data_IF_841794671076
#
_entry.id   IF_841794671076
#
_cell.length_a   1.000
_cell.length_b   1.000
_cell.length_c   1.000
_cell.angle_alpha   90.00
_cell.angle_beta   90.00
_cell.angle_gamma   90.00
#
_symmetry.space_group_name_H-M   'P 1'
#
loop_
_entity.id
_entity.type
_entity.pdbx_description
1 polymer ?
#
# COMPACT_ATOMS: atom_id res chain seq x y z
N UNK A 1 -3.69 26.12 -0.06
CA UNK A 1 -3.63 24.77 -0.22
C UNK A 1 -3.35 23.87 -1.90
N UNK A 2 -1.79 23.23 -1.30
CA UNK A 2 -1.17 22.06 -2.06
C UNK A 2 -1.72 21.10 -2.60
N UNK A 3 -2.36 21.17 -3.80
CA UNK A 3 -3.42 20.10 -4.19
C UNK A 3 -2.30 19.17 -4.81
N UNK A 4 -1.95 18.04 -3.80
CA UNK A 4 -0.93 17.43 -3.86
C UNK A 4 -1.79 15.97 -5.09
N UNK A 5 -1.43 16.17 -6.14
CA UNK A 5 -2.17 15.13 -7.90
C UNK A 5 -1.66 13.78 -6.93
N UNK A 6 -2.97 13.01 -7.17
CA UNK A 6 -2.72 11.47 -7.28
C UNK A 6 -1.30 11.35 -7.16
N UNK A 7 -0.83 10.25 -6.44
CA UNK A 7 0.55 9.41 -7.07
C UNK A 7 -0.06 8.78 -8.10
N UNK A 8 -0.48 8.51 -8.52
CA UNK A 8 -0.86 7.62 -9.62
C UNK A 8 -1.21 8.15 -11.23
N UNK A 9 -1.21 9.58 -10.81
CA UNK A 9 -1.28 10.86 -12.00
C UNK A 9 -0.03 10.98 -12.29
N UNK A 10 0.91 11.51 -11.15
CA UNK A 10 2.09 12.06 -11.61
C UNK A 10 2.76 11.02 -12.67
N UNK A 11 2.92 9.72 -12.01
CA UNK A 11 3.90 8.67 -12.96
C UNK A 11 3.48 8.26 -14.28
N UNK A 12 2.37 8.80 -14.66
CA UNK A 12 1.59 8.25 -15.97
C UNK A 12 1.10 9.65 -16.96
N UNK A 13 1.60 11.22 -15.89
CA UNK A 13 1.37 12.66 -16.87
C UNK A 13 2.42 12.20 -17.81
N UNK A 14 1.81 12.43 -19.14
CA UNK A 14 2.64 12.32 -20.17
C UNK A 14 2.55 11.98 -21.38
N UNK A 15 2.28 10.49 -20.96
CA UNK A 15 2.33 9.33 -21.64
C UNK A 15 1.08 8.84 -22.28
N UNK A 16 0.85 9.38 -23.56
CA UNK A 16 -0.52 9.48 -24.48
C UNK A 16 -0.76 8.03 -24.60
N UNK A 17 -1.85 7.71 -24.62
CA UNK A 17 -2.33 5.98 -24.97
C UNK A 17 -2.20 5.27 -24.09
N UNK A 18 -1.26 5.50 -22.83
CA UNK A 18 -1.09 4.37 -21.80
C UNK A 18 -2.34 4.55 -20.89
N UNK A 19 -2.96 3.40 -20.47
CA UNK A 19 -4.05 3.44 -19.34
C UNK A 19 -3.54 2.68 -18.53
N UNK A 20 -3.57 3.29 -16.94
CA UNK A 20 -3.44 2.49 -16.12
C UNK A 20 -4.76 1.50 -15.61
N UNK A 21 -4.63 0.78 -15.19
CA UNK A 21 -6.45 -0.22 -14.68
C UNK A 21 -5.53 -0.60 -13.24
N UNK A 22 -6.40 -0.26 -11.96
CA UNK A 22 -6.07 -0.44 -10.60
C UNK A 22 -7.47 -1.79 -10.54
N UNK A 23 -6.91 -2.36 -10.13
CA UNK A 23 -7.94 -3.82 -9.64
C UNK A 23 -7.37 -3.88 -7.87
N UNK A 24 -8.58 -3.50 -7.54
CA UNK A 24 -8.29 -3.72 -5.87
C UNK A 24 -8.27 -5.30 -5.35
N UNK A 25 -6.94 -5.80 -5.10
CA UNK A 25 -6.67 -7.09 -4.71
C UNK A 25 -6.11 -7.14 -3.12
N UNK A 26 -7.05 -6.63 -2.24
CA UNK A 26 -6.98 -6.89 -0.65
C UNK A 26 -7.89 -7.70 -0.71
N UNK A 27 -8.13 -8.63 0.52
CA UNK A 27 -8.69 -9.99 0.61
C UNK A 27 -9.93 -9.74 0.41
N UNK A 28 -10.95 -8.96 1.01
CA UNK A 28 -12.47 -8.75 0.91
C UNK A 28 -12.55 -8.82 -0.92
N UNK A 29 -11.54 -8.46 -2.10
CA UNK A 29 -12.14 -7.78 -3.03
C UNK A 29 -11.60 -9.37 -3.82
N UNK A 30 -10.77 -10.27 -3.60
CA UNK A 30 -9.98 -11.35 -3.73
C UNK A 30 -11.20 -12.39 -3.57
N UNK A 31 -11.69 -12.33 -2.46
CA UNK A 31 -12.88 -13.14 -1.91
C UNK A 31 -14.51 -13.17 -2.69
N UNK A 32 -14.60 -11.90 -3.69
CA UNK A 32 -15.47 -11.52 -4.37
C UNK A 32 -15.06 -12.00 -5.91
N UNK A 33 -14.15 -12.37 -6.36
CA UNK A 33 -13.70 -12.81 -7.29
C UNK A 33 -12.45 -12.27 -8.40
N UNK A 34 -11.67 -11.25 -7.55
CA UNK A 34 -10.85 -10.06 -8.01
C UNK A 34 -9.87 -10.43 -9.05
N UNK A 35 -9.46 -11.79 -8.97
CA UNK A 35 -8.41 -12.51 -9.39
C UNK A 35 -8.88 -13.04 -10.87
N UNK A 36 -10.03 -13.52 -10.70
CA UNK A 36 -10.93 -13.69 -12.14
C UNK A 36 -11.17 -12.67 -13.14
N UNK A 37 -11.74 -11.33 -12.97
CA UNK A 37 -11.16 -10.16 -13.25
C UNK A 37 -10.04 -9.85 -13.90
N UNK A 38 -8.78 -9.90 -12.78
CA UNK A 38 -7.58 -9.77 -13.41
C UNK A 38 -7.12 -10.82 -14.69
N UNK A 39 -6.96 -11.54 -14.72
CA UNK A 39 -7.41 -12.79 -15.15
C UNK A 39 -7.91 -12.70 -17.00
N UNK A 40 -9.47 -12.42 -16.85
CA UNK A 40 -10.13 -11.54 -17.88
C UNK A 40 -9.43 -10.30 -18.64
N UNK A 41 -8.88 -9.41 -17.49
CA UNK A 41 -8.15 -7.64 -18.02
C UNK A 41 -7.03 -8.63 -19.04
N UNK A 42 -6.15 -9.13 -18.58
CA UNK A 42 -4.88 -9.75 -19.45
C UNK A 42 -5.09 -10.40 -20.90
N UNK A 43 -6.25 -11.36 -20.46
CA UNK A 43 -6.48 -11.84 -22.09
C UNK A 43 -7.52 -10.97 -22.55
N UNK A 44 -8.10 -10.16 -22.01
CA UNK A 44 -9.16 -9.07 -23.16
C UNK A 44 -8.13 -8.03 -24.03
N UNK A 45 -7.29 -7.79 -22.88
CA UNK A 45 -6.55 -6.49 -23.66
C UNK A 45 -5.29 -7.42 -24.21
N UNK A 46 -4.68 -8.20 -24.22
CA UNK A 46 -4.36 -8.60 -25.18
C UNK A 46 -5.51 -8.86 -26.73
N UNK A 47 -6.21 -9.61 -26.48
CA UNK A 47 -7.00 -9.32 -27.67
C UNK A 47 -7.34 -8.22 -28.30
N UNK A 48 -7.26 -7.12 -27.46
CA UNK A 48 -7.92 -6.16 -28.24
C UNK A 48 -6.17 -5.46 -28.54
N UNK A 49 -5.46 -6.03 -28.92
CA UNK A 49 -4.08 -5.69 -29.15
C UNK A 49 -2.90 -4.52 -28.37
N UNK A 50 -3.66 -4.67 -27.38
CA UNK A 50 -2.85 -3.83 -26.20
C UNK A 50 -1.52 -4.48 -25.69
N UNK A 51 -0.12 -3.63 -25.46
CA UNK A 51 0.42 -4.36 -24.58
C UNK A 51 0.43 -4.61 -22.99
N UNK A 52 0.23 -5.63 -22.30
CA UNK A 52 -0.04 -5.61 -20.99
C UNK A 52 1.37 -5.53 -20.24
N UNK A 53 0.78 -4.73 -19.28
CA UNK A 53 2.10 -4.37 -18.14
C UNK A 53 1.85 -4.96 -17.22
N UNK A 54 1.91 -5.36 -15.94
CA UNK A 54 2.08 -5.77 -14.53
C UNK A 54 2.74 -4.73 -13.64
N UNK A 55 4.19 -4.86 -14.13
CA UNK A 55 5.03 -3.99 -13.17
C UNK A 55 5.36 -2.91 -13.71
N UNK A 56 5.20 -1.87 -12.47
CA UNK A 56 5.54 -0.69 -12.95
C UNK A 56 6.97 -0.31 -13.63
N UNK A 57 7.95 -0.89 -13.11
CA UNK A 57 9.27 -0.40 -13.62
C UNK A 57 9.24 -1.65 -14.83
N UNK A 58 8.83 -2.29 -15.46
CA UNK A 58 8.70 -2.42 -16.86
C UNK A 58 7.79 -1.36 -17.75
N UNK A 59 7.58 -0.71 -17.55
CA UNK A 59 6.86 0.37 -18.46
C UNK A 59 7.88 1.19 -19.01
N UNK A 60 9.20 1.46 -18.28
CA UNK A 60 10.22 2.20 -18.64
C UNK A 60 10.44 1.96 -20.17
N UNK A 61 10.39 0.75 -20.84
CA UNK A 61 11.01 -0.15 -22.26
C UNK A 61 9.76 0.00 -22.99
N UNK A 62 8.28 0.56 -22.65
CA UNK A 62 7.31 0.44 -23.71
C UNK A 62 7.34 1.69 -24.67
N UNK A 63 8.07 2.08 -26.07
CA UNK A 63 8.09 3.06 -26.82
C UNK A 63 7.00 2.74 -27.54
N UNK A 64 5.70 4.05 -27.92
CA UNK A 64 4.66 3.61 -28.66
C UNK A 64 4.86 3.83 -30.15
N UNK A 65 4.46 3.20 -30.77
CA UNK A 65 3.16 3.10 -31.55
C UNK A 65 2.29 2.01 -31.17
N UNK A 66 1.40 1.95 -30.74
CA UNK A 66 -0.06 1.02 -30.35
C UNK A 66 -0.80 0.78 -29.10
N UNK A 67 -0.39 1.50 -28.16
CA UNK A 67 -1.25 1.87 -26.80
C UNK A 67 -0.64 0.74 -26.09
N UNK A 68 -0.26 1.04 -24.45
CA UNK A 68 -0.07 0.07 -23.64
C UNK A 68 -1.26 0.07 -22.45
N UNK A 69 -1.58 -1.08 -21.65
CA UNK A 69 -2.02 -1.01 -20.49
C UNK A 69 -1.35 -1.51 -19.54
N UNK A 70 -1.31 -0.59 -18.00
CA UNK A 70 -0.88 -1.06 -17.26
C UNK A 70 -1.57 -1.85 -15.78
N UNK A 71 -1.81 -3.14 -15.88
CA UNK A 71 -2.50 -4.01 -15.00
C UNK A 71 -2.02 -3.83 -13.76
N UNK A 72 -2.65 -2.91 -12.71
CA UNK A 72 -1.62 -2.63 -11.47
C UNK A 72 -3.38 -3.72 -10.81
N UNK A 73 -2.63 -4.58 -9.71
CA UNK A 73 -2.90 -5.43 -8.48
C UNK A 73 -2.65 -4.24 -7.15
N UNK A 74 -3.85 -3.40 -6.88
CA UNK A 74 -3.49 -2.44 -5.78
C UNK A 74 -4.16 -3.34 -4.39
N UNK A 75 -3.79 -2.56 -3.57
CA UNK A 75 -4.13 -3.07 -2.26
C UNK A 75 -6.01 -2.40 -1.64
N UNK A 76 -6.18 -3.14 -0.74
CA UNK A 76 -7.47 -2.69 -0.19
C UNK A 76 -8.21 -1.05 -0.58
N UNK A 77 -9.47 -1.07 -1.48
CA UNK A 77 -9.40 0.64 -1.06
C UNK A 77 -10.25 0.73 -0.15
N UNK A 78 -11.07 -0.29 0.05
CA UNK A 78 -11.76 0.14 1.44
C UNK A 78 -13.36 0.16 1.53
N UNK A 79 -13.95 0.01 0.26
CA UNK A 79 -15.40 -0.06 -0.05
C UNK A 79 -15.65 -1.11 -0.45
N UNK A 80 -15.29 -2.84 1.05
CA UNK A 80 -15.57 -3.86 0.42
C UNK A 80 -16.72 -4.48 0.03
N UNK A 81 -17.65 -3.71 0.56
CA UNK A 81 -18.95 -4.03 -0.36
C UNK A 81 -19.68 -4.10 -1.54
N UNK A 82 -18.59 -2.70 -2.22
CA UNK A 82 -19.04 -2.98 -3.55
C UNK A 82 -17.45 -3.25 -4.55
N UNK A 83 -17.00 -4.65 -3.96
CA UNK A 83 -15.37 -5.34 -4.66
C UNK A 83 -16.61 -6.51 -5.61
N UNK A 84 -15.71 -7.00 -6.52
CA UNK A 84 -13.94 -5.86 -6.94
C UNK A 84 -14.59 -4.27 -7.22
N UNK A 85 -13.24 -3.90 -7.10
CA UNK A 85 -13.08 -2.46 -7.65
C UNK A 85 -12.03 -2.74 -8.96
N UNK A 86 -12.45 -1.94 -9.39
CA UNK A 86 -11.69 -1.73 -11.19
C UNK A 86 -11.92 -0.02 -11.19
N UNK A 87 -10.65 0.56 -11.02
CA UNK A 87 -10.51 2.23 -11.68
C UNK A 87 -9.74 1.63 -13.05
N UNK A 88 -10.16 3.08 -13.65
CA UNK A 88 -9.51 3.11 -14.94
C UNK A 88 -9.15 4.63 -15.46
N UNK A 89 -7.60 5.08 -15.21
CA UNK A 89 -7.18 6.35 -15.35
C UNK A 89 -6.29 6.46 -16.87
N UNK A 90 -6.21 7.84 -16.88
CA UNK A 90 -6.20 8.78 -16.25
C UNK A 90 -7.91 9.39 -16.64
N UNK A 91 -9.17 8.92 -17.15
CA UNK A 91 -10.30 8.60 -17.05
C UNK A 91 -11.04 8.86 -15.84
N UNK A 92 -10.68 8.21 -14.53
CA UNK A 92 -11.09 8.71 -13.52
C UNK A 92 -12.45 8.42 -13.21
N UNK A 93 -12.49 6.56 -13.82
CA UNK A 93 -13.83 5.76 -13.62
C UNK A 93 -13.51 4.70 -12.87
N UNK A 94 -14.33 4.73 -11.67
CA UNK A 94 -14.60 3.65 -10.62
C UNK A 94 -15.54 2.16 -10.73
N UNK A 95 -15.17 1.73 -11.13
CA UNK A 95 -16.32 0.62 -11.40
C UNK A 95 -16.50 -0.46 -10.57
N UNK A 96 -17.87 -0.62 -10.00
CA UNK A 96 -17.79 -1.80 -8.68
C UNK A 96 -18.70 -3.05 -9.11
N UNK A 97 -18.47 -4.14 -8.05
CA UNK A 97 -19.31 -5.64 -8.39
C UNK A 97 -18.88 -6.24 -9.71
N UNK A 98 -17.66 -5.86 -10.35
CA UNK A 98 -16.86 -6.00 -11.42
C UNK A 98 -16.86 -7.24 -11.45
N UNK A 99 -17.42 -8.19 -12.72
CA UNK A 99 -17.32 -9.84 -12.70
C UNK A 99 -16.17 -9.69 -13.60
N UNK A 100 -16.02 -11.32 -13.89
CA UNK A 100 -14.96 -11.45 -15.20
C UNK A 100 -15.88 -11.35 -16.60
N UNK A 101 -17.13 -11.60 -16.40
CA UNK A 101 -17.82 -11.19 -17.71
C UNK A 101 -18.36 -9.83 -18.40
N UNK A 102 -17.69 -8.78 -16.77
CA UNK A 102 -17.97 -7.35 -18.00
C UNK A 102 -16.44 -7.01 -18.49
N UNK A 103 -15.41 -7.31 -17.93
CA UNK A 103 -14.48 -7.26 -18.46
C UNK A 103 -14.31 -6.97 -20.30
N UNK A 104 -14.64 -7.66 -20.88
CA UNK A 104 -15.02 -7.64 -22.32
C UNK A 104 -15.51 -6.06 -22.59
N UNK A 105 -16.84 -6.00 -21.83
CA UNK A 105 -17.70 -4.79 -22.79
C UNK A 105 -16.60 -3.14 -21.80
N UNK A 106 -15.76 -3.71 -20.60
CA UNK A 106 -15.21 -2.25 -19.98
C UNK A 106 -14.02 -2.24 -21.18
N UNK A 107 -13.20 -3.04 -21.42
CA UNK A 107 -12.24 -2.93 -22.57
C UNK A 107 -12.23 -2.50 -24.09
N UNK A 108 -13.48 -2.93 -24.65
CA UNK A 108 -14.23 -2.51 -25.85
C UNK A 108 -14.90 -0.66 -25.76
N UNK A 109 -15.43 -0.83 -24.65
CA UNK A 109 -16.29 1.11 -24.34
C UNK A 109 -15.13 2.02 -23.78
N UNK A 110 -14.67 1.18 -22.79
CA UNK A 110 -13.64 2.13 -21.72
C UNK A 110 -12.86 2.34 -22.26
N UNK A 111 -11.57 1.52 -22.23
CA UNK A 111 -10.43 1.42 -22.63
C UNK A 111 -10.29 1.64 -24.64
N UNK A 112 -10.88 1.45 -24.97
CA UNK A 112 -10.45 1.68 -26.58
C UNK A 112 -11.94 2.86 -26.87
N UNK A 113 -12.56 2.81 -26.41
CA UNK A 113 -13.64 3.85 -27.46
C UNK A 113 -13.82 5.05 -26.04
N UNK A 114 -13.37 5.30 -24.83
CA UNK A 114 -13.36 6.37 -23.78
C UNK A 114 -15.27 6.09 -23.53
N UNK A 115 -16.11 5.41 -23.58
CA UNK A 115 -17.35 5.02 -23.16
C UNK A 115 -17.58 4.77 -21.81
N UNK A 116 -18.29 5.34 -20.74
CA UNK A 116 -18.41 4.50 -19.46
C UNK A 116 -19.36 3.72 -19.71
N UNK A 117 -19.12 2.36 -18.70
CA UNK A 117 -20.05 1.47 -18.55
C UNK A 117 -21.26 1.61 -17.40
N UNK A 118 -21.84 2.64 -17.74
CA UNK A 118 -23.04 3.21 -16.77
C UNK A 118 -23.61 2.61 -15.61
N UNK A 119 -24.01 1.30 -16.06
CA UNK A 119 -24.36 0.21 -15.02
C UNK A 119 -23.43 -0.35 -14.00
N UNK A 120 -22.45 -0.06 -14.13
CA UNK A 120 -20.84 -0.35 -13.19
C UNK A 120 -20.70 0.51 -12.47
N UNK A 121 -21.27 1.93 -12.12
CA UNK A 121 -21.27 3.02 -11.78
C UNK A 121 -22.25 3.13 -10.28
N UNK A 122 -21.44 4.11 -8.96
CA UNK A 122 -21.78 3.17 -8.07
C UNK A 122 -23.62 4.47 -8.04
N UNK A 123 -24.27 3.62 -7.56
CA UNK A 123 -25.74 4.76 -7.37
C UNK A 123 -25.95 5.18 -5.90
N UNK A 124 -25.67 6.13 -5.46
CA UNK A 124 -26.08 5.98 -4.07
C UNK A 124 -27.53 6.03 -3.92
N UNK A 125 -27.80 5.34 -2.99
CA UNK A 125 -29.05 4.76 -2.61
C UNK A 125 -30.25 6.31 -1.72
N UNK A 126 -29.70 6.61 -1.03
CA UNK A 126 -29.94 8.33 -0.85
C UNK A 126 -30.65 9.30 -2.34
N UNK A 127 -29.25 9.95 -2.91
CA UNK A 127 -30.06 10.64 -3.78
C UNK A 127 -30.15 9.89 -5.40
N UNK A 128 -29.97 9.09 -5.19
CA UNK A 128 -29.86 8.15 -6.67
C UNK A 128 -29.11 8.08 -8.04
N UNK A 129 -28.17 9.27 -7.51
CA UNK A 129 -27.29 9.69 -8.34
C UNK A 129 -26.26 8.70 -8.97
N UNK A 130 -26.06 8.52 -9.91
CA UNK A 130 -24.68 7.79 -10.47
C UNK A 130 -23.58 8.94 -10.09
N UNK A 131 -22.54 8.22 -9.30
CA UNK A 131 -21.13 8.61 -9.03
C UNK A 131 -20.04 7.82 -10.04
N UNK A 132 -18.88 8.71 -10.60
CA UNK A 132 -18.12 8.31 -11.64
C UNK A 132 -17.08 7.53 -11.37
N UNK A 133 -16.62 8.65 -9.76
CA UNK A 133 -15.34 8.94 -9.78
C UNK A 133 -15.22 8.19 -7.78
N UNK A 134 -14.36 7.99 -7.35
CA UNK A 134 -13.83 7.65 -6.02
C UNK A 134 -14.49 8.94 -4.95
N UNK A 135 -13.97 10.27 -5.42
CA UNK A 135 -14.30 11.68 -4.93
C UNK A 135 -15.75 11.97 -4.86
N UNK A 136 -16.15 11.49 -5.76
CA UNK A 136 -17.89 11.86 -5.79
C UNK A 136 -18.79 10.69 -5.22
N UNK A 137 -17.91 9.40 -4.29
CA UNK A 137 -18.68 8.76 -4.07
C UNK A 137 -19.11 9.07 -2.50
N UNK A 138 -20.21 9.21 -1.61
CA UNK A 138 -20.09 9.72 -0.16
C UNK A 138 -19.50 9.13 0.67
N UNK A 139 -19.07 7.86 0.85
CA UNK A 139 -18.61 7.00 1.45
C UNK A 139 -16.76 7.17 1.70
N UNK A 140 -16.17 7.75 0.56
CA UNK A 140 -15.43 8.46 0.58
C UNK A 140 -14.70 9.70 0.98
N UNK A 141 -15.88 10.76 0.56
CA UNK A 141 -15.60 11.52 0.91
C UNK A 141 -16.16 12.35 2.05
N UNK A 142 -16.12 11.81 2.86
CA UNK A 142 -16.65 11.77 4.75
C UNK A 142 -15.12 11.18 5.27
N UNK A 143 -13.73 10.52 4.87
CA UNK A 143 -12.75 9.71 5.36
C UNK A 143 -11.64 10.85 5.08
N UNK A 144 -10.64 10.93 6.22
CA UNK A 144 -9.80 11.92 5.90
C UNK A 144 -8.42 10.21 6.08
N UNK A 145 -8.12 9.77 5.27
CA UNK A 145 -7.06 8.69 4.53
C UNK A 145 -5.52 9.01 4.99
N UNK A 146 -5.28 9.22 5.94
CA UNK A 146 -3.66 9.44 6.00
C UNK A 146 -2.97 8.56 5.68
N UNK A 147 -3.22 7.27 6.53
CA UNK A 147 -2.30 5.99 6.50
C UNK A 147 -2.66 5.11 5.38
N UNK A 148 -4.11 5.25 5.11
CA UNK A 148 -4.86 4.18 3.97
C UNK A 148 -4.55 5.01 2.42
N UNK A 149 -3.84 6.18 2.42
CA UNK A 149 -3.72 7.04 1.46
C UNK A 149 -3.31 6.23 -0.28
N UNK A 150 -2.76 6.06 0.33
CA UNK A 150 -1.69 5.04 -1.44
C UNK A 150 -2.49 3.51 -0.95
N UNK A 151 -3.15 3.09 0.04
CA UNK A 151 -3.86 2.07 -0.06
C UNK A 151 -5.00 2.28 -1.55
N UNK A 152 -4.60 1.23 -1.93
CA UNK A 152 -5.85 0.94 -3.54
C UNK A 152 -5.31 1.89 -4.51
N UNK A 153 -4.00 2.41 -4.90
CA UNK A 153 -3.54 3.42 -5.53
C UNK A 153 -2.29 2.32 -6.34
N UNK A 154 -1.63 2.19 -5.35
CA UNK A 154 0.04 1.32 -5.49
C UNK A 154 -0.23 0.10 -5.94
N UNK A 155 0.29 -0.78 -6.87
CA UNK A 155 0.92 -2.29 -6.42
C UNK A 155 1.59 -2.61 -5.23
N UNK A 156 0.86 -3.01 -3.81
CA UNK A 156 1.97 -3.20 -3.36
C UNK A 156 3.02 -4.18 -2.94
N UNK A 157 3.44 -5.25 -4.29
CA UNK A 157 4.40 -5.71 -4.82
C UNK A 157 5.81 -5.18 -5.59
N UNK A 158 5.19 -3.62 -5.68
CA UNK A 158 6.51 -2.83 -6.72
C UNK A 158 6.96 -1.77 -5.68
N UNK A 159 8.37 -2.45 -5.67
CA UNK A 159 9.11 -1.12 -4.72
C UNK A 159 9.41 0.54 -5.98
N UNK A 160 8.95 0.64 -7.29
CA UNK A 160 9.48 1.30 -8.11
C UNK A 160 8.03 2.03 -7.94
N UNK A 161 6.86 2.06 -7.76
CA UNK A 161 5.75 2.56 -7.60
C UNK A 161 5.81 3.35 -6.13
N UNK A 162 6.05 2.40 -4.90
CA UNK A 162 6.21 3.21 -3.87
C UNK A 162 7.39 4.28 -4.24
N UNK A 163 8.59 4.14 -4.82
CA UNK A 163 9.56 4.75 -4.93
C UNK A 163 9.34 6.64 -5.58
N UNK A 164 8.80 6.30 -6.54
CA UNK A 164 7.80 7.40 -7.72
C UNK A 164 7.22 8.38 -7.03
N UNK A 165 6.73 8.32 -5.69
CA UNK A 165 5.35 8.71 -4.85
C UNK A 165 6.32 9.12 -3.65
N UNK A 166 8.07 9.36 -3.73
CA UNK A 166 8.53 9.45 -2.60
C UNK A 166 8.36 8.69 -1.00
N UNK A 167 8.37 7.58 -1.27
CA UNK A 167 8.40 6.37 -0.49
C UNK A 167 10.07 6.09 -0.29
N UNK A 168 10.51 6.18 1.08
CA UNK A 168 11.45 6.10 1.81
C UNK A 168 12.02 7.46 1.81
N UNK A 169 11.89 8.23 1.15
CA UNK A 169 12.69 9.65 1.17
C UNK A 169 12.91 10.09 2.92
N UNK A 170 11.44 9.98 3.83
CA UNK A 170 11.30 10.54 5.33
C UNK A 170 12.54 9.31 5.75
N UNK A 171 12.36 7.84 5.68
CA UNK A 171 13.25 7.12 6.24
C UNK A 171 14.91 7.69 5.93
N UNK A 172 15.00 7.78 4.63
CA UNK A 172 16.29 8.11 4.06
C UNK A 172 16.80 9.75 4.62
N UNK A 173 15.95 10.46 4.89
CA UNK A 173 16.16 11.75 5.24
C UNK A 173 16.68 11.82 7.02
N UNK A 174 16.04 10.65 7.17
CA UNK A 174 16.54 10.82 8.80
C UNK A 174 17.88 10.12 9.19
N UNK A 175 17.98 9.02 8.56
CA UNK A 175 19.79 8.30 8.68
C UNK A 175 20.81 9.18 7.73
N UNK A 176 20.63 10.41 6.52
CA UNK A 176 21.18 11.11 6.45
C UNK A 176 21.56 12.27 6.63
N UNK A 177 20.66 13.51 7.49
CA UNK A 177 20.53 14.60 7.82
C UNK A 177 19.91 14.99 9.11
N UNK A 178 19.38 13.75 10.18
CA UNK A 178 18.89 13.86 11.43
C UNK A 178 19.70 13.60 12.74
N UNK A 179 19.72 13.70 13.69
CA UNK A 179 19.79 12.88 14.62
C UNK A 179 19.06 11.87 14.89
N UNK A 180 19.12 10.55 16.05
CA UNK A 180 17.97 10.25 16.94
C UNK A 180 17.47 11.05 17.75
N UNK A 181 17.77 11.86 18.55
CA UNK A 181 17.16 13.20 19.37
C UNK A 181 16.25 14.06 18.66
N UNK A 182 16.37 14.38 17.03
CA UNK A 182 15.59 14.80 16.70
C UNK A 182 14.52 14.32 16.24
N UNK A 183 15.07 13.24 15.73
CA UNK A 183 13.43 12.26 15.24
C UNK A 183 12.45 12.08 16.39
N UNK A 184 13.12 11.40 17.49
CA UNK A 184 12.45 11.44 18.96
C UNK A 184 11.26 12.88 18.60
N UNK A 185 11.89 13.90 18.93
CA UNK A 185 11.31 15.95 19.25
C UNK A 185 10.70 15.66 18.20
N UNK A 186 10.44 15.23 17.12
CA UNK A 186 9.55 15.75 15.90
C UNK A 186 8.36 14.66 16.16
N UNK A 187 8.45 13.74 16.89
CA UNK A 187 7.46 12.50 17.02
C UNK A 187 6.99 12.66 18.19
N UNK A 188 7.21 13.49 19.56
CA UNK A 188 7.23 13.82 20.37
C UNK A 188 5.89 14.82 20.13
N UNK A 189 6.41 16.20 18.94
CA UNK A 189 5.11 17.29 18.93
C UNK A 189 4.26 16.97 18.02
N UNK A 190 4.49 15.48 16.96
CA UNK A 190 3.62 15.57 16.24
C UNK A 190 1.82 14.39 17.29
N UNK A 191 2.89 14.06 18.59
CA UNK A 191 1.51 14.39 19.13
C UNK A 191 1.17 12.45 19.11
N UNK A 192 1.62 11.42 18.44
CA UNK A 192 1.19 10.60 17.66
C UNK A 192 1.02 9.54 18.87
N UNK A 193 -0.15 8.38 19.11
CA UNK A 193 -0.54 7.87 20.11
C UNK A 193 -0.49 6.40 19.24
N UNK A 194 -0.30 5.16 20.65
CA UNK A 194 -0.30 3.82 20.09
C UNK A 194 -0.85 3.79 19.36
N UNK A 195 -1.51 2.73 18.57
CA UNK A 195 -2.45 2.56 17.81
C UNK A 195 -3.29 1.25 17.74
N UNK A 196 -2.66 0.87 18.75
CA UNK A 196 -2.76 -0.89 19.29
C UNK A 196 -3.68 -1.09 20.79
N UNK A 197 -4.42 0.40 20.93
CA UNK A 197 -5.37 0.84 21.68
C UNK A 197 -5.13 1.18 23.19
N UNK A 198 -3.78 1.04 23.39
CA UNK A 198 -3.05 1.29 24.47
C UNK A 198 -2.58 2.32 25.04
N UNK A 199 -2.50 3.55 23.52
CA UNK A 199 -2.63 5.13 23.67
C UNK A 199 -1.67 5.53 24.23
N UNK A 200 -0.06 4.83 24.81
CA UNK A 200 0.70 5.27 25.17
C UNK A 200 1.56 6.20 23.86
N UNK A 201 1.68 7.38 24.41
CA UNK A 201 2.46 8.58 23.56
C UNK A 201 3.50 7.83 22.66
N UNK A 202 3.99 7.43 21.43
CA UNK A 202 4.85 6.94 20.49
C UNK A 202 6.21 7.74 20.96
N UNK A 203 6.31 8.67 20.52
CA UNK A 203 7.56 10.23 20.59
C UNK A 203 8.58 9.37 22.09
N UNK A 204 7.64 9.46 23.34
CA UNK A 204 7.91 9.17 24.29
C UNK A 204 8.31 7.94 24.49
N UNK A 205 7.83 6.78 24.42
CA UNK A 205 7.71 5.44 23.81
C UNK A 205 9.42 5.41 23.57
N UNK A 206 9.56 5.78 22.06
CA UNK A 206 11.27 5.83 21.12
C UNK A 206 12.11 6.76 22.31
N UNK A 207 11.98 7.81 23.10
CA UNK A 207 12.68 8.63 23.49
C UNK A 207 13.02 7.92 24.65
N UNK A 208 12.26 7.13 25.64
CA UNK A 208 12.67 6.29 26.62
C UNK A 208 13.61 5.20 25.93
N UNK A 209 13.66 4.96 25.12
CA UNK A 209 14.25 3.53 24.81
C UNK A 209 15.78 4.10 24.05
N UNK A 210 15.56 5.14 23.47
CA UNK A 210 16.85 5.86 22.89
C UNK A 210 17.70 5.95 24.40
N UNK A 211 17.15 6.09 24.74
CA UNK A 211 18.68 7.20 26.11
C UNK A 211 18.99 5.87 26.75
N UNK A 212 18.57 4.76 26.78
CA UNK A 212 18.77 3.40 27.28
C UNK A 212 20.41 3.23 26.67
N UNK A 213 21.26 2.59 27.62
CA UNK A 213 22.39 2.14 27.15
C UNK A 213 22.51 0.46 26.96
N UNK A 214 22.58 0.24 25.87
CA UNK A 214 22.15 -1.41 25.41
C UNK A 214 23.21 -1.44 24.09
N UNK A 215 23.78 -2.55 23.96
CA UNK A 215 24.63 -2.72 22.88
C UNK A 215 24.16 -3.32 21.92
N UNK A 216 22.77 -4.09 21.73
CA UNK A 216 21.68 -4.53 20.96
C UNK A 216 20.23 -4.05 21.47
N UNK A 217 19.88 -3.49 20.39
CA UNK A 217 17.97 -2.76 20.35
C UNK A 217 17.43 -3.30 19.55
N UNK A 218 16.09 -3.81 19.42
CA UNK A 218 14.79 -4.59 18.25
C UNK A 218 14.28 -3.22 18.41
N UNK A 219 13.60 -2.89 17.30
CA UNK A 219 11.99 -2.56 16.78
C UNK A 219 11.30 -4.02 16.71
N UNK A 220 10.16 -3.47 16.79
CA UNK A 220 9.36 -4.88 16.90
C UNK A 220 7.95 -4.27 16.86
N UNK A 221 7.23 -4.87 15.31
CA UNK A 221 6.07 -4.23 14.33
C UNK A 221 4.80 -5.35 14.87
N UNK A 222 4.04 -5.04 15.96
CA UNK A 222 3.17 -6.27 16.08
C UNK A 222 1.78 -6.02 15.09
N UNK A 223 1.40 -6.90 14.60
CA UNK A 223 1.08 -7.23 13.19
C UNK A 223 -0.15 -8.22 13.82
N UNK A 224 -0.25 -9.02 14.88
CA UNK A 224 -1.28 -10.31 15.49
C UNK A 224 -2.45 -9.81 14.91
N UNK A 225 -2.88 -8.45 15.37
CA UNK A 225 -4.58 -7.78 14.97
C UNK A 225 -5.53 -8.77 15.45
N UNK A 226 -5.59 -9.69 16.29
CA UNK A 226 -6.39 -10.72 16.69
C UNK A 226 -7.76 -10.33 17.08
N UNK A 227 -8.60 -8.88 16.85
CA UNK A 227 -9.38 -8.41 17.52
C UNK A 227 -10.73 -8.72 16.42
N UNK A 228 -12.36 -9.48 16.82
CA UNK A 228 -13.06 -9.47 15.74
C UNK A 228 -13.29 -8.64 15.08
N UNK A 229 -13.29 -8.33 14.09
CA UNK A 229 -13.51 -6.92 13.19
C UNK A 229 -12.55 -6.01 12.82
N UNK A 230 -11.65 -6.38 13.49
CA UNK A 230 -10.53 -5.24 13.03
C UNK A 230 -9.79 -5.64 11.76
N UNK A 231 -9.26 -5.03 11.11
CA UNK A 231 -8.08 -5.54 9.64
C UNK A 231 -7.53 -4.33 9.04
N UNK A 232 -7.71 -3.23 9.89
CA UNK A 232 -6.77 -2.19 9.56
C UNK A 232 -5.31 -2.30 9.47
N UNK A 233 -4.66 -3.08 10.04
CA UNK A 233 -3.24 -3.49 10.04
C UNK A 233 -3.19 -4.33 8.91
N UNK A 234 -4.16 -5.61 8.79
CA UNK A 234 -3.95 -6.46 7.26
C UNK A 234 -4.18 -5.24 6.66
N UNK A 235 -5.08 -4.46 6.28
CA UNK A 235 -5.13 -3.46 4.90
C UNK A 235 -3.83 -2.60 4.67
N UNK A 236 -3.37 -2.39 5.28
CA UNK A 236 -1.55 -1.28 5.24
C UNK A 236 -0.45 -2.25 5.04
N UNK A 237 -0.58 -3.92 5.73
CA UNK A 237 0.47 -4.69 5.51
C UNK A 237 0.86 -5.39 4.29
N UNK A 238 -1.00 -5.40 3.93
CA UNK A 238 -1.50 -5.80 2.25
C UNK A 238 -1.32 -4.83 1.24
N UNK A 239 -1.63 -3.83 1.30
CA UNK A 239 -1.73 -2.87 0.49
C UNK A 239 -0.92 -1.84 0.45
N UNK A 240 0.11 -1.32 1.48
CA UNK A 240 1.46 -0.82 1.35
C UNK A 240 2.45 -1.26 2.38
N UNK A 241 3.16 -2.44 2.12
CA UNK A 241 4.09 -3.17 2.92
C UNK A 241 5.49 -2.06 2.97
N UNK A 242 5.83 -1.64 2.11
CA UNK A 242 6.57 -0.41 2.17
C UNK A 242 6.67 0.90 2.67
N UNK A 243 5.78 1.11 3.25
CA UNK A 243 5.14 2.16 4.36
C UNK A 243 5.26 2.03 5.74
N UNK A 244 5.06 0.23 5.85
CA UNK A 244 5.21 -0.35 7.14
C UNK A 244 6.90 -0.51 7.59
N UNK A 245 7.53 -1.03 6.84
CA UNK A 245 8.78 -0.91 6.54
C UNK A 245 9.80 0.37 6.72
N UNK A 246 9.16 1.42 5.86
CA UNK A 246 9.41 2.82 5.86
C UNK A 246 9.19 2.97 7.78
N UNK A 247 8.53 3.42 8.11
CA UNK A 247 8.22 3.33 9.97
C UNK A 247 9.12 2.80 10.73
N UNK A 248 9.25 1.19 10.48
CA UNK A 248 10.03 0.81 11.55
C UNK A 248 11.23 1.28 10.85
N UNK A 249 12.22 1.68 9.86
CA UNK A 249 13.52 2.21 9.33
C UNK A 249 13.36 3.48 10.84
N UNK A 250 12.56 4.19 10.55
CA UNK A 250 12.58 5.44 10.81
C UNK A 250 12.56 5.43 12.90
N UNK A 251 11.77 4.96 13.22
CA UNK A 251 11.48 4.41 14.53
C UNK A 251 13.05 3.55 15.00
N UNK A 252 13.17 2.79 14.44
CA UNK A 252 14.91 1.70 14.36
C UNK A 252 16.21 3.20 14.49
N UNK A 253 15.95 4.01 13.32
CA UNK A 253 17.24 4.91 13.71
C UNK A 253 17.02 5.90 14.94
N UNK A 254 15.60 5.87 15.35
CA UNK A 254 15.67 7.10 16.30
C UNK A 254 16.11 6.34 17.91
N UNK A 255 15.96 4.76 17.92
CA UNK A 255 16.45 4.33 19.02
C UNK A 255 17.50 3.74 19.13
N UNK A 256 18.17 3.69 17.71
CA UNK A 256 19.64 3.24 17.65
C UNK A 256 19.42 1.56 17.50
N UNK A 257 18.29 1.03 17.09
CA UNK A 257 18.00 -0.39 16.49
C UNK A 257 18.71 -0.74 15.27
N UNK A 258 19.43 -2.44 15.65
CA UNK A 258 20.05 -2.39 13.95
C UNK A 258 19.31 -3.56 13.33
N UNK A 259 18.05 -4.08 14.23
CA UNK A 259 17.37 -5.55 14.49
C UNK A 259 15.78 -5.32 14.48
N UNK A 260 15.08 -5.85 13.42
CA UNK A 260 13.49 -5.27 13.51
C UNK A 260 12.74 -6.86 13.21
N UNK A 261 11.98 -6.79 14.02
CA UNK A 261 11.26 -7.89 13.84
C UNK A 261 9.87 -7.60 13.07
N UNK A 262 8.91 -8.05 12.37
CA UNK A 262 7.39 -8.06 11.90
C UNK A 262 6.83 -9.00 12.13
N UNK A 263 6.36 -9.40 13.35
CA UNK A 263 4.69 -10.66 13.55
C UNK A 263 3.72 -10.31 13.29
N UNK A 264 3.75 -11.35 12.51
CA UNK A 264 2.40 -11.33 11.44
C UNK A 264 1.31 -12.82 11.98
N UNK A 265 -0.10 -12.49 12.11
CA UNK A 265 -0.37 -13.90 12.71
C UNK A 265 -0.73 -14.72 11.68
N UNK A 266 -0.93 -15.37 11.99
CA UNK A 266 -1.32 -17.16 10.32
C UNK A 266 -2.23 -16.76 9.78
N UNK A 267 -3.21 -16.61 10.51
CA UNK A 267 -4.39 -15.97 9.70
C UNK A 267 -4.52 -15.31 8.33
N UNK A 268 -3.20 -14.10 8.34
CA UNK A 268 -2.67 -13.15 7.47
C UNK A 268 -1.86 -13.60 6.37
N UNK A 269 -2.45 -14.95 5.49
CA UNK A 269 -0.96 -15.24 5.02
C UNK A 269 -0.52 -14.59 3.88
N UNK A 270 -1.48 -13.50 3.18
CA UNK A 270 -1.46 -12.63 2.21
C UNK A 270 -0.36 -11.11 2.63
N UNK A 271 -0.59 -10.65 3.73
CA UNK A 271 0.02 -10.11 4.20
C UNK A 271 1.76 -10.58 4.43
N UNK A 272 1.96 -11.10 5.04
CA UNK A 272 3.14 -12.27 5.47
C UNK A 272 3.92 -12.27 4.16
N UNK A 273 3.76 -12.87 3.06
CA UNK A 273 3.79 -12.51 1.74
C UNK A 273 4.11 -11.56 1.13
N UNK A 274 3.38 -10.25 1.35
CA UNK A 274 3.85 -9.57 0.63
C UNK A 274 4.84 -8.26 1.09
N UNK A 275 4.78 -8.32 2.91
CA UNK A 275 6.26 -7.62 3.74
C UNK A 275 6.89 -8.92 3.80
N UNK A 276 7.22 -10.12 3.59
CA UNK A 276 8.20 -11.07 2.90
C UNK A 276 9.15 -10.04 1.74
N UNK A 277 8.40 -9.98 0.56
CA UNK A 277 8.83 -9.49 -0.43
C UNK A 277 9.36 -8.30 -1.16
N UNK A 278 8.28 -7.03 0.39
CA UNK A 278 8.37 -5.77 0.34
C UNK A 278 10.38 -6.07 1.06
N UNK A 279 10.44 -6.36 2.44
CA UNK A 279 11.85 -6.65 2.78
C UNK A 279 12.86 -7.20 1.85
N UNK A 280 12.57 -8.20 1.21
CA UNK A 280 13.66 -8.86 0.22
C UNK A 280 13.78 -7.28 -0.98
N UNK A 281 13.15 -6.87 -1.62
CA UNK A 281 12.86 -5.57 -2.28
C UNK A 281 13.86 -4.71 -1.66
N UNK A 282 13.56 -4.31 -0.59
CA UNK A 282 14.11 -3.17 0.55
C UNK A 282 15.89 -3.40 0.01
N UNK A 283 16.26 -4.65 0.24
CA UNK A 283 17.20 -5.38 0.29
C UNK A 283 18.30 -5.29 -0.66
N UNK A 284 17.53 -5.84 -1.57
CA UNK A 284 17.54 -5.24 -2.83
C UNK A 284 18.42 -4.34 -3.63
N UNK A 285 17.74 -3.43 -2.95
CA UNK A 285 18.30 -2.10 -3.56
C UNK A 285 18.83 -0.72 -2.13
N UNK A 286 19.40 -1.95 -1.25
CA UNK A 286 20.20 -1.29 -0.25
C UNK A 286 19.34 -0.24 0.47
N UNK A 287 18.43 -0.30 0.78
CA UNK A 287 17.32 0.25 1.50
C UNK A 287 17.17 0.11 2.80
N UNK A 288 17.63 -1.26 2.87
CA UNK A 288 17.84 -2.48 4.13
C UNK A 288 18.90 -3.03 3.70
N UNK A 289 19.88 -3.81 5.08
CA UNK A 289 21.09 -4.68 5.52
C UNK A 289 21.32 -3.67 5.70
N UNK A 290 22.88 -4.15 5.76
CA UNK A 290 24.56 -3.38 6.38
C UNK A 290 24.49 -2.12 6.02
N UNK A 291 24.23 -1.78 5.20
CA UNK A 291 24.69 -0.14 4.86
C UNK A 291 23.18 0.66 4.28
N UNK A 292 22.65 0.61 5.03
CA UNK A 292 21.55 1.06 4.59
C UNK A 292 21.32 3.18 4.49
N UNK A 293 21.42 3.29 2.49
CA UNK A 293 21.04 4.42 2.27
C UNK A 293 22.93 4.97 1.98
N UNK A 294 23.35 4.14 2.15
CA UNK A 294 25.28 4.07 2.37
C UNK A 294 25.65 4.65 3.44
N UNK A 295 24.96 4.82 4.43
CA UNK A 295 25.49 5.66 5.47
C UNK A 295 26.65 4.97 6.45
N UNK A 296 26.46 3.49 6.24
CA UNK A 296 27.53 3.07 6.95
C UNK A 296 26.45 2.18 8.66
N UNK A 297 25.48 2.56 8.43
CA UNK A 297 24.43 1.92 9.20
C UNK A 297 23.67 0.72 8.96
N UNK A 298 23.41 -0.05 10.16
CA UNK A 298 22.67 -1.69 9.04
C UNK A 298 20.97 -1.54 9.72
N UNK A 299 20.61 -1.84 9.06
CA UNK A 299 19.09 -2.36 9.68
C UNK A 299 18.29 -3.84 9.09
N UNK A 300 18.60 -4.91 9.92
CA UNK A 300 17.60 -6.18 9.75
C UNK A 300 16.60 -6.19 9.88
N UNK A 301 15.42 -6.53 9.05
CA UNK A 301 14.02 -6.41 9.14
C UNK A 301 13.69 -8.32 9.09
N UNK A 302 13.23 -8.75 10.07
CA UNK A 302 12.83 -9.92 9.71
C UNK A 302 11.15 -10.07 9.76
N UNK A 303 10.45 -11.40 9.16
CA UNK A 303 8.92 -11.63 8.79
C UNK A 303 8.76 -12.81 9.52
N UNK A 304 7.83 -12.73 11.43
CA UNK A 304 7.97 -14.21 11.73
C UNK A 304 5.76 -14.03 11.47
N UNK A 305 5.85 -15.28 11.78
CA UNK A 305 4.63 -15.67 11.44
C UNK A 305 4.24 -16.55 12.69
N UNK A 306 2.92 -15.96 13.35
CA UNK A 306 2.48 -16.22 14.48
C UNK A 306 2.12 -18.00 14.39
N UNK A 307 1.25 -18.45 15.43
CA UNK A 307 0.97 -19.89 15.98
C UNK A 307 -0.52 -20.00 15.80
N UNK A 308 -1.23 -19.04 15.58
CA UNK A 308 -3.04 -18.97 16.16
C UNK A 308 -3.14 -18.62 17.41
N UNK A 309 -2.61 -17.63 18.41
CA UNK A 309 -2.43 -17.95 19.27
C UNK A 309 -2.73 -16.18 19.72
N UNK A 310 -3.77 -15.72 19.85
CA UNK A 310 -4.94 -13.87 20.27
C UNK A 310 -3.79 -13.40 21.60
N UNK A 311 -3.46 -14.43 22.77
CA UNK A 311 -2.58 -13.75 23.42
C UNK A 311 -1.16 -13.22 23.19
N UNK A 312 -1.13 -13.52 21.81
CA UNK A 312 0.55 -13.19 21.14
C UNK A 312 0.10 -11.36 20.99
N UNK A 313 -0.99 -10.81 20.85
CA UNK A 313 -1.15 -9.55 20.70
C UNK A 313 -0.45 -8.84 22.21
N UNK A 314 -0.20 -9.32 22.77
CA UNK A 314 -0.09 -8.74 24.29
C UNK A 314 1.53 -8.46 24.19
N UNK A 315 2.02 -7.27 24.22
CA UNK A 315 3.39 -7.19 23.89
C UNK A 315 4.65 -7.92 24.64
N UNK A 316 4.53 -8.32 26.24
CA UNK A 316 5.34 -9.40 26.70
C UNK A 316 5.21 -10.90 26.12
N UNK A 317 4.11 -11.12 25.44
CA UNK A 317 3.82 -11.98 25.54
C UNK A 317 4.18 -12.86 23.61
N UNK A 318 4.32 -11.91 23.35
CA UNK A 318 4.82 -11.29 21.96
C UNK A 318 6.39 -11.82 21.60
N UNK A 319 7.27 -11.17 22.69
CA UNK A 319 8.57 -11.40 22.82
C UNK A 319 8.94 -12.92 23.45
#
# INVERSE_FOLDING_TARGET
MCQFKNAATIAFEGREGLRKIVICTGTGCVANGAMDVHSAFVVELKAAGLDVVETFGALKGVSEPGGAAYLSKSGCQGFCQMGPLVEVLPLGVLYNKVRAEDVKEIVTRTIRAGEIVERLLYTDPVSKKQCRSQEAIPFYQRQSRFVLKQCGELNPEDLEEYSVIRGYEAAKRCYTEMTPEAVCQDMIAAGLRGRGGGGFPTGKKWDICRVQKNEKKYIICNGDEGDPGAFMDRSVMEGNPHSVIEGMMIAAYAIGADEGYVYVRAEYPLAVKRVRKACQDARKAGILGDNVFGTGRRLHIHVMEGAGAFVCGEETALI
#
